data_IF_493598755907
#
_entry.id   IF_493598755907
#
_cell.length_a   1.000
_cell.length_b   1.000
_cell.length_c   1.000
_cell.angle_alpha   90.00
_cell.angle_beta   90.00
_cell.angle_gamma   90.00
#
_symmetry.space_group_name_H-M   'P 1'
#
loop_
_entity.id
_entity.type
_entity.pdbx_description
1 polymer ?
#
# COMPACT_ATOMS: atom_id res chain seq x y z
N UNK A 1 -76.81 -44.67 -20.37
CA UNK A 1 -77.06 -43.36 -20.16
C UNK A 1 -76.31 -42.79 -21.42
N UNK A 2 -76.78 -42.22 -22.28
CA UNK A 2 -75.73 -41.09 -23.36
C UNK A 2 -75.81 -39.94 -22.56
N UNK A 3 -74.12 -39.56 -22.96
CA UNK A 3 -73.91 -38.24 -23.02
C UNK A 3 -74.73 -37.18 -23.82
N UNK A 4 -75.48 -36.17 -23.37
CA UNK A 4 -76.23 -35.56 -24.54
C UNK A 4 -74.95 -34.00 -24.48
N UNK A 5 -74.25 -34.35 -23.50
CA UNK A 5 -73.27 -33.28 -22.94
C UNK A 5 -71.87 -33.32 -23.76
N UNK A 6 -71.68 -34.25 -24.29
CA UNK A 6 -70.17 -34.18 -25.15
C UNK A 6 -69.45 -32.96 -25.62
N UNK A 7 -70.06 -31.83 -26.19
CA UNK A 7 -69.91 -30.87 -26.61
C UNK A 7 -69.20 -29.81 -25.70
N UNK A 8 -70.02 -29.86 -24.34
CA UNK A 8 -69.28 -29.01 -23.58
C UNK A 8 -68.05 -29.42 -23.00
N UNK A 9 -68.15 -30.87 -22.71
CA UNK A 9 -67.01 -31.51 -22.04
C UNK A 9 -65.92 -31.12 -23.25
N UNK A 10 -65.83 -31.57 -24.26
CA UNK A 10 -65.02 -31.19 -25.72
C UNK A 10 -64.44 -29.89 -25.33
N UNK A 11 -65.24 -28.87 -25.48
CA UNK A 11 -65.11 -27.20 -25.07
C UNK A 11 -64.24 -26.91 -24.01
N UNK A 12 -64.48 -27.50 -23.35
CA UNK A 12 -63.89 -27.54 -21.49
C UNK A 12 -62.56 -27.65 -22.02
N UNK A 13 -62.59 -29.13 -22.25
CA UNK A 13 -61.01 -29.54 -22.38
C UNK A 13 -59.52 -28.94 -23.60
N UNK A 14 -60.42 -28.35 -24.96
CA UNK A 14 -60.14 -27.32 -25.75
C UNK A 14 -59.44 -25.70 -24.92
N UNK A 15 -60.29 -25.58 -23.77
CA UNK A 15 -59.93 -23.98 -23.34
C UNK A 15 -58.75 -24.68 -22.27
N UNK A 16 -58.99 -26.15 -21.45
CA UNK A 16 -57.75 -26.31 -20.42
C UNK A 16 -56.51 -26.27 -21.49
N UNK A 17 -56.39 -26.79 -22.66
CA UNK A 17 -55.52 -27.17 -23.70
C UNK A 17 -55.19 -25.70 -23.95
N UNK A 18 -56.23 -25.02 -24.30
CA UNK A 18 -55.14 -23.63 -24.54
C UNK A 18 -54.40 -23.08 -23.68
N UNK A 19 -55.32 -22.63 -22.71
CA UNK A 19 -54.64 -22.28 -21.22
C UNK A 19 -52.93 -22.57 -20.71
N UNK A 20 -52.78 -24.33 -21.01
CA UNK A 20 -51.62 -24.88 -20.59
C UNK A 20 -50.80 -24.57 -21.62
N UNK A 21 -50.92 -24.30 -23.14
CA UNK A 21 -50.31 -23.61 -24.14
C UNK A 21 -49.67 -22.73 -23.89
N UNK A 22 -50.90 -21.40 -23.55
CA UNK A 22 -50.38 -20.55 -23.53
C UNK A 22 -49.45 -19.98 -22.24
N UNK A 23 -49.79 -21.03 -21.04
CA UNK A 23 -48.50 -20.75 -19.72
C UNK A 23 -47.21 -21.00 -20.30
N UNK A 24 -47.17 -22.08 -21.19
CA UNK A 24 -45.94 -22.59 -21.36
C UNK A 24 -45.00 -21.22 -22.69
N UNK A 25 -46.00 -21.31 -23.25
CA UNK A 25 -45.27 -20.00 -24.00
C UNK A 25 -44.66 -18.19 -23.50
N UNK A 26 -45.76 -18.40 -22.44
CA UNK A 26 -45.52 -17.31 -21.39
C UNK A 26 -44.21 -17.62 -20.38
N UNK A 27 -44.32 -18.75 -20.23
CA UNK A 27 -43.03 -19.29 -19.37
C UNK A 27 -41.48 -19.06 -20.21
N UNK A 28 -41.71 -19.41 -21.49
CA UNK A 28 -40.59 -19.71 -22.49
C UNK A 28 -40.56 -18.45 -22.98
N UNK A 29 -41.17 -17.56 -22.60
CA UNK A 29 -40.91 -15.81 -23.15
C UNK A 29 -40.13 -15.26 -22.12
N UNK A 30 -40.52 -15.42 -20.79
CA UNK A 30 -39.54 -14.79 -19.82
C UNK A 30 -38.24 -15.51 -19.62
N UNK A 31 -37.81 -16.69 -19.44
CA UNK A 31 -37.02 -17.32 -19.28
C UNK A 31 -36.13 -16.57 -20.68
N UNK A 32 -36.63 -16.38 -21.75
CA UNK A 32 -35.89 -15.96 -23.06
C UNK A 32 -35.71 -14.57 -22.79
N UNK A 33 -36.45 -13.24 -22.32
CA UNK A 33 -36.48 -12.30 -21.70
C UNK A 33 -34.79 -12.07 -20.76
N UNK A 34 -34.75 -13.28 -19.77
CA UNK A 34 -34.27 -12.93 -19.07
C UNK A 34 -33.02 -13.39 -19.48
N UNK A 35 -32.58 -14.02 -20.40
CA UNK A 35 -30.97 -14.67 -20.45
C UNK A 35 -30.63 -13.71 -21.73
N UNK A 36 -31.87 -12.72 -22.65
CA UNK A 36 -31.02 -11.68 -23.31
C UNK A 36 -30.55 -10.88 -22.23
N UNK A 37 -31.32 -10.48 -21.44
CA UNK A 37 -31.28 -9.46 -20.06
C UNK A 37 -30.20 -9.43 -19.67
N UNK A 38 -30.02 -10.50 -18.93
CA UNK A 38 -28.16 -11.42 -18.17
C UNK A 38 -27.33 -11.15 -19.19
N UNK A 39 -27.29 -11.44 -20.22
CA UNK A 39 -26.32 -11.24 -21.26
C UNK A 39 -25.55 -9.56 -21.54
N UNK A 40 -27.05 -8.87 -21.82
CA UNK A 40 -26.45 -7.43 -21.66
C UNK A 40 -25.78 -7.21 -20.54
N UNK A 41 -26.17 -7.08 -19.59
CA UNK A 41 -25.95 -7.02 -18.11
C UNK A 41 -24.57 -7.30 -17.66
N UNK A 42 -24.21 -9.06 -18.12
CA UNK A 42 -23.32 -9.28 -17.79
C UNK A 42 -21.79 -8.48 -18.30
N UNK A 43 -22.26 -7.47 -19.70
CA UNK A 43 -21.16 -7.41 -20.98
C UNK A 43 -21.15 -5.92 -20.37
N UNK A 44 -21.93 -5.27 -19.55
CA UNK A 44 -21.62 -4.16 -18.95
C UNK A 44 -20.77 -4.23 -17.68
N UNK A 45 -20.93 -5.20 -16.77
CA UNK A 45 -20.18 -5.70 -16.15
C UNK A 45 -19.05 -5.92 -16.81
N UNK A 46 -18.67 -6.44 -17.40
CA UNK A 46 -16.92 -7.23 -17.34
C UNK A 46 -16.38 -5.91 -18.08
N UNK A 47 -17.24 -4.94 -19.01
CA UNK A 47 -16.36 -3.82 -19.52
C UNK A 47 -16.10 -2.51 -18.09
N UNK A 48 -16.89 -2.86 -17.40
CA UNK A 48 -16.49 -2.10 -15.91
C UNK A 48 -15.54 -2.46 -15.05
N UNK A 49 -15.67 -3.73 -15.13
CA UNK A 49 -14.40 -4.79 -14.17
C UNK A 49 -12.93 -4.66 -14.89
N UNK A 50 -12.94 -4.96 -16.61
CA UNK A 50 -11.88 -4.18 -17.38
C UNK A 50 -11.55 -2.83 -16.93
N UNK A 51 -11.94 -1.63 -16.79
CA UNK A 51 -11.68 -0.16 -16.47
C UNK A 51 -10.84 -0.66 -15.08
N UNK A 52 -11.60 -1.26 -14.00
CA UNK A 52 -11.29 -1.17 -12.35
C UNK A 52 -9.76 -2.27 -12.77
N UNK A 53 -9.83 -3.18 -13.16
CA UNK A 53 -8.26 -3.95 -13.37
C UNK A 53 -7.55 -3.03 -13.77
N UNK A 54 -7.65 -2.65 -14.73
CA UNK A 54 -6.26 -1.23 -15.26
C UNK A 54 -6.28 -0.46 -14.14
N UNK A 55 -7.33 0.17 -13.32
CA UNK A 55 -6.80 0.91 -13.06
C UNK A 55 -6.28 0.46 -11.68
N UNK A 56 -6.67 -0.51 -10.71
CA UNK A 56 -6.12 -1.27 -9.64
C UNK A 56 -4.89 -1.79 -10.06
N UNK A 57 -4.29 -2.17 -11.50
CA UNK A 57 -2.61 -2.24 -11.50
C UNK A 57 -2.06 -1.52 -11.21
N UNK A 58 -2.33 -0.02 -11.93
CA UNK A 58 -1.91 1.03 -11.80
C UNK A 58 -1.10 1.51 -10.52
N UNK A 59 -2.41 1.30 -9.93
CA UNK A 59 -2.45 1.21 -8.32
C UNK A 59 -1.12 0.52 -7.53
N UNK A 60 -1.37 -0.50 -7.78
CA UNK A 60 -0.85 -1.76 -7.77
C UNK A 60 0.76 -1.46 -8.04
N UNK A 61 1.08 -1.00 -8.87
CA UNK A 61 2.81 -0.79 -9.70
C UNK A 61 3.08 0.62 -9.19
N UNK A 62 2.43 1.58 -8.72
CA UNK A 62 2.77 2.83 -7.91
C UNK A 62 3.25 2.52 -6.42
N UNK A 63 2.44 1.78 -5.92
CA UNK A 63 2.29 1.44 -4.47
C UNK A 63 3.93 0.67 -4.33
N UNK A 64 4.25 -0.26 -5.39
CA UNK A 64 5.63 -0.67 -5.48
C UNK A 64 6.30 0.23 -5.60
N UNK A 65 6.62 1.33 -6.19
CA UNK A 65 7.78 2.20 -6.61
C UNK A 65 7.66 2.98 -5.23
N UNK A 66 6.70 3.05 -4.70
CA UNK A 66 7.25 4.02 -3.11
C UNK A 66 7.17 2.64 -2.31
N UNK A 67 6.69 1.80 -2.06
CA UNK A 67 7.45 0.85 -1.32
C UNK A 67 9.27 0.96 -1.32
N UNK A 68 9.56 0.80 -2.86
CA UNK A 68 10.89 0.36 -2.93
C UNK A 68 11.27 2.11 -2.32
N UNK A 69 11.06 3.23 -2.40
CA UNK A 69 11.73 4.23 -2.46
C UNK A 69 11.60 4.23 -0.34
N UNK A 70 10.68 3.98 0.28
CA UNK A 70 10.61 3.99 1.45
C UNK A 70 11.69 2.53 2.00
N UNK A 71 12.27 1.39 0.99
CA UNK A 71 13.13 0.33 1.26
C UNK A 71 14.46 1.25 1.48
N UNK A 72 14.59 1.94 0.55
CA UNK A 72 15.79 2.79 0.70
C UNK A 72 16.07 3.81 1.56
N UNK A 73 15.19 4.43 2.06
CA UNK A 73 15.03 5.19 3.01
C UNK A 73 15.45 4.85 4.13
N UNK A 74 14.97 3.53 4.46
CA UNK A 74 15.13 2.73 5.92
C UNK A 74 16.93 2.30 5.95
N UNK A 75 17.46 1.75 4.34
CA UNK A 75 18.98 1.26 4.18
C UNK A 75 20.06 1.94 5.04
N UNK A 76 19.95 2.77 5.41
CA UNK A 76 21.63 3.70 5.89
C UNK A 76 21.30 3.27 7.60
N UNK A 77 19.87 2.91 8.10
CA UNK A 77 19.84 2.67 9.31
C UNK A 77 20.07 1.26 9.62
N UNK A 78 20.25 0.21 8.72
CA UNK A 78 20.29 -1.47 8.48
C UNK A 78 21.81 -1.36 9.04
N UNK A 79 22.45 -0.45 7.46
CA UNK A 79 23.81 -0.85 7.47
C UNK A 79 24.41 -0.01 7.44
N UNK A 80 25.32 0.35 8.04
CA UNK A 80 26.25 1.92 8.65
C UNK A 80 27.75 1.99 7.54
N UNK A 81 28.10 1.12 6.51
CA UNK A 81 28.91 1.24 5.44
C UNK A 81 28.36 1.80 3.69
N UNK A 82 26.72 2.26 3.98
CA UNK A 82 25.92 2.03 2.84
C UNK A 82 26.01 4.03 2.38
N UNK A 83 26.76 4.32 1.17
CA UNK A 83 27.12 5.49 0.66
C UNK A 83 26.06 6.09 0.53
N UNK A 84 25.45 7.33 1.65
CA UNK A 84 24.50 8.12 2.21
C UNK A 84 24.03 8.75 0.75
N UNK A 85 25.20 9.10 -0.12
CA UNK A 85 24.84 9.85 -1.37
C UNK A 85 24.49 9.67 -2.85
N UNK A 86 25.45 8.42 -2.79
CA UNK A 86 24.56 7.51 -3.83
C UNK A 86 23.48 7.36 -3.35
N UNK A 87 22.77 6.60 -2.24
CA UNK A 87 21.11 6.63 -2.02
C UNK A 87 20.56 7.57 -2.07
N UNK A 88 20.75 8.59 -1.69
CA UNK A 88 20.10 9.87 -2.27
C UNK A 88 19.56 10.19 -3.49
N UNK A 89 21.01 9.64 -4.12
CA UNK A 89 20.32 10.26 -5.77
C UNK A 89 19.52 9.10 -6.46
N UNK A 90 19.82 8.13 -5.89
CA UNK A 90 18.82 6.86 -6.21
C UNK A 90 17.08 6.98 -5.61
N UNK A 91 17.11 7.53 -4.32
CA UNK A 91 15.68 7.81 -4.11
C UNK A 91 15.34 8.87 -4.69
N UNK A 92 15.62 10.15 -4.99
CA UNK A 92 15.14 11.34 -5.72
C UNK A 92 15.46 10.69 -7.05
N UNK A 93 15.74 9.88 -7.87
CA UNK A 93 15.42 9.14 -9.46
C UNK A 93 14.30 8.22 -8.91
N UNK A 94 14.10 7.81 -8.01
CA UNK A 94 12.84 7.18 -8.21
C UNK A 94 11.88 7.61 -7.53
N UNK A 95 11.92 9.26 -7.05
CA UNK A 95 10.39 9.47 -6.43
C UNK A 95 10.16 10.76 -7.78
N UNK A 96 11.11 10.77 -8.51
CA UNK A 96 10.65 12.09 -10.15
C UNK A 96 10.13 10.77 -11.09
N UNK A 97 10.68 9.27 -11.08
CA UNK A 97 9.81 8.55 -11.66
C UNK A 97 8.14 8.19 -11.36
N UNK A 98 8.04 8.35 -9.98
CA UNK A 98 6.49 7.97 -9.53
C UNK A 98 5.76 9.12 -9.58
N UNK A 99 6.31 10.05 -9.31
CA UNK A 99 5.76 11.69 -10.00
C UNK A 99 5.67 11.48 -11.40
N UNK A 100 6.08 10.87 -11.89
CA UNK A 100 5.58 11.09 -13.48
C UNK A 100 4.57 9.97 -13.79
N UNK A 101 4.73 9.46 -13.35
CA UNK A 101 3.53 8.30 -13.24
C UNK A 101 2.77 9.00 -12.41
N UNK A 102 2.24 9.54 -11.68
CA UNK A 102 1.20 10.12 -11.19
C UNK A 102 0.47 11.49 -11.86
N UNK A 103 1.56 12.34 -12.60
CA UNK A 103 1.15 13.40 -13.42
C UNK A 103 0.86 12.64 -14.92
N UNK A 104 0.89 11.36 -15.53
CA UNK A 104 -0.06 10.92 -16.43
C UNK A 104 -0.93 10.00 -16.37
N UNK A 105 -1.07 9.73 -15.20
CA UNK A 105 -2.52 9.19 -14.62
C UNK A 105 -3.61 10.02 -14.57
N UNK A 106 -4.04 10.51 -15.01
CA UNK A 106 -5.01 11.93 -15.12
C UNK A 106 -5.75 11.58 -13.66
N UNK A 107 -5.98 11.24 -12.51
CA UNK A 107 -7.15 10.58 -11.30
C UNK A 107 -6.70 11.59 -10.23
N UNK A 108 -8.16 11.78 -9.52
CA UNK A 108 -7.93 12.37 -7.98
C UNK A 108 -7.13 11.23 -6.91
N UNK A 109 -7.28 9.54 -7.09
CA UNK A 109 -6.73 9.00 -6.23
C UNK A 109 -5.74 8.85 -5.93
N UNK A 110 -4.46 10.15 -6.11
CA UNK A 110 -3.19 9.99 -6.22
C UNK A 110 -2.95 11.03 -5.42
N UNK A 111 -3.69 11.87 -5.14
CA UNK A 111 -3.47 13.31 -4.59
C UNK A 111 -2.41 13.25 -2.60
N UNK A 112 -2.71 11.65 -2.31
CA UNK A 112 -2.10 11.73 -0.72
C UNK A 112 -0.72 10.98 -1.42
N UNK A 113 -0.45 10.43 -2.34
CA UNK A 113 0.54 9.73 -3.02
C UNK A 113 1.79 11.20 -3.34
N UNK A 114 1.04 11.78 -3.93
CA UNK A 114 1.63 13.04 -5.01
C UNK A 114 2.59 13.85 -3.24
N UNK A 115 1.06 14.13 -2.52
CA UNK A 115 1.23 14.69 -1.44
C UNK A 115 2.88 14.66 -0.96
N UNK A 116 2.72 13.34 -0.18
CA UNK A 116 3.96 12.57 0.01
C UNK A 116 5.20 12.57 -0.59
N UNK A 117 5.22 12.37 -1.51
CA UNK A 117 6.62 12.12 -2.86
C UNK A 117 6.79 13.59 -2.28
N UNK A 118 5.41 14.86 -2.44
CA UNK A 118 6.47 15.79 -2.73
C UNK A 118 7.20 16.61 -1.55
N UNK A 119 6.78 16.03 -0.20
CA UNK A 119 7.15 16.65 0.96
C UNK A 119 8.47 15.80 1.38
N UNK A 120 8.52 14.72 0.47
CA UNK A 120 9.49 13.92 0.64
C UNK A 120 10.80 13.98 1.09
N UNK A 121 11.57 15.52 0.66
CA UNK A 121 12.60 15.94 0.36
C UNK A 121 13.09 16.56 1.67
N UNK A 122 12.03 17.01 2.49
CA UNK A 122 11.88 17.95 3.83
C UNK A 122 11.92 16.21 5.19
N UNK A 123 11.52 15.03 4.76
CA UNK A 123 11.55 14.35 5.32
C UNK A 123 12.84 13.35 5.34
N UNK A 124 13.17 13.67 3.98
CA UNK A 124 15.01 13.10 4.17
C UNK A 124 15.55 13.92 4.89
N UNK A 125 15.87 15.54 4.68
CA UNK A 125 16.45 16.35 5.33
C UNK A 125 16.19 16.53 6.60
N UNK A 126 15.45 16.46 6.99
CA UNK A 126 15.05 16.28 8.44
C UNK A 126 15.58 15.22 9.29
N UNK A 127 15.67 13.97 8.71
CA UNK A 127 16.19 12.61 8.69
C UNK A 127 17.54 13.01 8.92
N UNK A 128 18.00 13.35 8.21
CA UNK A 128 19.56 13.79 8.11
C UNK A 128 20.08 14.28 9.50
N UNK A 129 19.32 15.03 9.27
CA UNK A 129 19.54 17.01 10.32
C UNK A 129 19.62 16.08 11.58
N UNK A 130 18.35 15.23 11.89
CA UNK A 130 18.53 14.29 13.29
C UNK A 130 19.51 13.19 13.33
N UNK A 131 19.83 12.64 12.39
CA UNK A 131 21.07 11.32 12.58
C UNK A 131 22.28 12.48 12.65
N UNK A 132 22.76 13.79 12.47
CA UNK A 132 24.01 14.47 12.49
C UNK A 132 23.86 14.78 13.83
N UNK A 133 22.59 15.59 14.23
CA UNK A 133 22.86 15.34 15.78
C UNK A 133 23.17 14.96 17.00
N UNK A 134 22.18 13.43 16.24
CA UNK A 134 22.92 12.73 17.56
C UNK A 134 24.16 11.97 17.32
N UNK A 135 24.58 11.91 16.16
CA UNK A 135 25.96 11.90 16.17
C UNK A 135 26.92 12.54 16.99
N UNK A 136 26.57 13.81 16.88
CA UNK A 136 27.36 15.18 17.86
C UNK A 136 27.05 14.63 19.11
N UNK A 137 26.27 14.45 18.94
CA UNK A 137 25.87 14.26 20.85
C UNK A 137 26.35 12.73 21.36
N UNK A 138 26.44 11.86 20.72
CA UNK A 138 27.42 10.81 21.33
C UNK A 138 28.72 10.61 21.43
N UNK A 139 29.60 11.82 20.56
CA UNK A 139 30.64 12.19 20.68
C UNK A 139 31.07 13.22 21.66
N UNK A 140 29.71 13.99 22.30
CA UNK A 140 30.07 14.64 23.09
C UNK A 140 29.78 13.89 24.48
N UNK A 141 29.03 12.84 24.53
CA UNK A 141 29.07 11.93 25.84
C UNK A 141 30.55 11.22 25.64
N UNK A 142 30.83 10.75 24.86
CA UNK A 142 31.96 9.60 24.60
C UNK A 142 33.25 10.94 25.35
N UNK A 143 33.40 12.16 24.65
CA UNK A 143 34.27 13.04 25.07
C UNK A 143 34.75 13.19 26.60
N UNK A 144 32.55 13.74 27.48
CA UNK A 144 32.95 13.65 28.71
C UNK A 144 33.07 12.50 29.58
N UNK A 145 32.50 11.08 29.38
CA UNK A 145 33.00 10.01 29.78
C UNK A 145 34.46 9.89 30.17
N UNK A 146 35.06 10.02 29.01
CA UNK A 146 36.38 9.88 28.81
C UNK A 146 37.24 10.82 29.64
N UNK A 147 37.16 12.25 29.64
CA UNK A 147 37.71 13.35 31.00
C UNK A 147 37.07 12.92 31.98
N UNK A 148 36.18 12.48 32.82
CA UNK A 148 35.80 11.76 34.03
C UNK A 148 36.55 11.13 34.19
N UNK A 149 36.85 9.50 33.07
CA UNK A 149 37.70 8.42 33.70
C UNK A 149 39.26 8.70 33.46
N UNK A 150 39.49 9.56 33.16
CA UNK A 150 41.14 10.79 32.69
C UNK A 150 41.24 11.03 34.30
N UNK A 151 40.26 11.67 34.84
CA UNK A 151 40.53 12.66 35.76
C UNK A 151 40.70 11.95 37.39
N UNK A 152 39.49 10.80 37.43
CA UNK A 152 39.59 9.81 38.34
C UNK A 152 40.79 8.60 38.23
N UNK A 153 41.61 8.25 36.78
CA UNK A 153 42.90 7.45 37.14
C UNK A 153 43.45 8.68 37.56
N UNK A 154 43.71 9.48 37.26
CA UNK A 154 45.04 10.67 37.94
C UNK A 154 45.18 10.87 38.60
N UNK A 155 43.56 11.25 39.88
CA UNK A 155 43.54 10.95 41.29
C UNK A 155 43.64 10.10 42.06
N UNK A 156 43.98 8.52 41.44
CA UNK A 156 44.29 7.58 41.82
C UNK A 156 45.62 7.28 41.62
N UNK A 157 46.38 7.39 41.02
CA UNK A 157 47.65 7.57 40.49
C UNK A 157 48.72 8.91 41.48
N UNK A 158 47.97 9.72 41.90
CA UNK A 158 48.27 10.59 42.84
C UNK A 158 48.30 10.19 44.77
N UNK A 159 47.39 9.95 44.60
CA UNK A 159 46.77 8.77 46.01
C UNK A 159 47.46 7.66 46.12
N UNK A 160 47.77 6.82 45.18
CA UNK A 160 49.16 5.61 45.67
C UNK A 160 50.23 6.22 45.64
N UNK A 161 50.78 7.14 44.66
CA UNK A 161 51.87 8.07 45.03
C UNK A 161 52.45 9.04 46.29
N UNK A 162 51.24 9.17 46.71
CA UNK A 162 51.14 9.52 48.05
C UNK A 162 51.58 8.82 49.08
N UNK A 163 50.68 7.74 49.16
CA UNK A 163 50.63 6.49 50.09
C UNK A 163 52.36 6.06 49.89
N UNK A 164 53.19 5.72 48.77
CA UNK A 164 54.13 5.48 48.71
C UNK A 164 55.25 6.12 49.47
N UNK A 165 55.17 7.32 49.64
CA UNK A 165 56.00 8.78 50.10
C UNK A 165 56.08 8.59 51.70
N UNK A 166 54.96 7.83 52.46
CA UNK A 166 55.12 7.79 53.57
C UNK A 166 55.76 6.94 54.58
N UNK A 167 55.52 5.50 53.55
CA UNK A 167 56.56 4.13 54.47
C UNK A 167 57.75 4.01 53.96
N UNK A 168 58.28 5.13 53.92
CA UNK A 168 60.30 5.02 53.82
C UNK A 168 60.70 6.37 54.99
N UNK A 169 60.27 5.90 55.99
CA UNK A 169 61.27 6.69 56.72
C UNK A 169 61.19 6.17 58.14
#
# INVERSE_FOLDING_TARGET
>A
MKALNNRSILLAYYRLSFYLILSVVIAISFVATYYKTTAAELSQIHAQAKIYEKTYLEQVELINEVDSIINYIILPDKNHYVNEVVLRNVIMKRRTGAMKHIDRTEGEDFILTKKILNDMDIFIELKDSIRSLKRQEDVLKNNIIRCISKKNEKALKISVKSGASVNNE
#
